data_IF_561813155220
#
_entry.id   IF_561813155220
#
_cell.length_a   1.000
_cell.length_b   1.000
_cell.length_c   1.000
_cell.angle_alpha   90.00
_cell.angle_beta   90.00
_cell.angle_gamma   90.00
#
_symmetry.space_group_name_H-M   'P 1'
#
loop_
_entity.id
_entity.type
_entity.pdbx_description
1 polymer ?
#
# COMPACT_ATOMS: atom_id res chain seq x y z
N UNK A 1 0.10 -1.24 10.05
CA UNK A 1 0.69 0.03 11.26
C UNK A 1 0.62 1.17 10.45
N UNK A 2 -0.11 2.14 11.78
CA UNK A 2 0.12 3.78 11.60
C UNK A 2 0.97 4.44 10.98
N UNK A 3 0.16 5.46 10.18
CA UNK A 3 1.55 6.43 9.79
C UNK A 3 2.35 6.94 11.34
N UNK A 4 3.97 6.85 10.91
CA UNK A 4 4.37 6.97 11.92
C UNK A 4 5.94 7.80 11.35
N UNK A 5 6.36 8.61 12.32
CA UNK A 5 7.49 9.66 12.10
C UNK A 5 8.50 8.69 11.88
N UNK A 6 8.79 7.70 12.30
CA UNK A 6 10.14 6.76 12.92
C UNK A 6 10.26 6.37 11.32
N UNK A 7 8.93 5.62 10.69
CA UNK A 7 9.17 5.11 9.60
C UNK A 7 10.10 6.12 8.40
N UNK A 8 9.41 7.02 8.31
CA UNK A 8 10.17 8.46 8.00
C UNK A 8 11.61 8.84 7.95
N UNK A 9 11.38 8.87 9.09
CA UNK A 9 13.17 8.99 9.81
C UNK A 9 13.84 7.62 9.47
N UNK A 10 13.40 6.55 9.27
CA UNK A 10 14.50 4.96 8.72
C UNK A 10 14.49 4.71 7.69
N UNK A 11 13.83 5.47 6.43
CA UNK A 11 13.60 5.09 5.30
C UNK A 11 14.08 6.23 4.66
N UNK A 12 14.80 7.74 5.33
CA UNK A 12 14.85 8.44 4.63
C UNK A 12 16.18 8.51 3.52
N UNK A 13 16.31 8.79 2.20
CA UNK A 13 17.20 8.53 1.42
C UNK A 13 17.05 7.43 1.05
N UNK A 14 16.00 6.40 1.25
CA UNK A 14 16.65 5.00 0.63
C UNK A 14 15.91 4.86 -0.78
N UNK A 15 16.42 3.48 -1.70
CA UNK A 15 15.83 3.13 -2.93
C UNK A 15 14.41 2.84 -3.10
N UNK A 16 13.87 1.93 -2.30
CA UNK A 16 12.53 1.48 -2.12
C UNK A 16 12.09 1.39 -0.54
N UNK A 17 10.96 1.66 -0.53
CA UNK A 17 10.25 1.60 1.29
C UNK A 17 8.99 0.79 0.35
N UNK A 18 8.91 -0.52 0.95
CA UNK A 18 7.64 -1.49 1.20
C UNK A 18 6.77 -1.21 2.49
N UNK A 19 6.06 -0.59 1.89
CA UNK A 19 4.71 -0.44 3.01
C UNK A 19 3.27 -0.96 2.36
N UNK A 20 2.58 -1.80 4.08
CA UNK A 20 1.24 -1.90 3.74
C UNK A 20 0.38 -0.53 3.38
N UNK A 21 -0.67 -1.53 3.12
CA UNK A 21 -1.76 -0.36 2.84
C UNK A 21 -3.25 -1.25 3.03
N UNK A 22 -3.71 0.35 3.49
CA UNK A 22 -5.30 -0.60 3.69
C UNK A 22 -6.46 0.75 2.53
N UNK A 23 -6.95 -0.10 1.64
CA UNK A 23 -8.36 0.82 1.30
C UNK A 23 -9.23 0.91 1.95
N UNK A 24 -9.81 2.11 3.12
CA UNK A 24 -10.63 2.59 3.99
C UNK A 24 -11.95 2.68 3.36
N UNK A 25 -11.92 3.17 2.27
CA UNK A 25 -13.30 2.93 1.29
C UNK A 25 -13.33 1.98 0.79
N UNK A 26 -12.76 0.66 0.60
CA UNK A 26 -12.90 -0.94 0.23
C UNK A 26 -13.40 -1.22 1.61
N UNK A 27 -12.59 -1.22 2.64
CA UNK A 27 -13.44 -1.21 3.77
C UNK A 27 -14.78 -1.63 4.55
N UNK A 28 -15.05 -0.03 4.13
CA UNK A 28 -16.26 0.01 4.22
C UNK A 28 -17.19 -0.39 3.66
N UNK A 29 -17.02 -0.47 2.16
CA UNK A 29 -17.82 -1.08 1.03
C UNK A 29 -18.15 -2.37 1.62
N UNK A 30 -17.17 -3.17 2.03
CA UNK A 30 -16.94 -4.96 2.97
C UNK A 30 -18.20 -4.69 3.96
N UNK A 31 -17.87 -4.30 4.77
CA UNK A 31 -18.66 -3.77 6.46
C UNK A 31 -20.20 -3.69 6.66
N UNK A 32 -20.56 -2.63 5.18
CA UNK A 32 -21.93 -2.06 4.75
C UNK A 32 -22.44 -3.67 4.42
N UNK A 33 -21.75 -4.22 3.69
CA UNK A 33 -22.41 -5.65 3.05
C UNK A 33 -22.37 -6.90 4.46
N UNK A 34 -21.51 -6.96 4.74
CA UNK A 34 -21.61 -7.52 6.27
C UNK A 34 -22.71 -7.28 7.22
N UNK A 35 -22.97 -5.99 7.86
CA UNK A 35 -23.74 -5.27 8.41
C UNK A 35 -25.64 -5.66 7.94
N UNK A 36 -25.39 -5.89 6.74
CA UNK A 36 -26.58 -6.00 6.21
C UNK A 36 -27.35 -7.75 6.06
N UNK A 37 -26.30 -8.35 6.47
CA UNK A 37 -26.11 -10.32 6.42
C UNK A 37 -25.86 -10.13 8.02
N UNK A 38 -25.96 -9.35 8.98
CA UNK A 38 -26.21 -9.41 10.27
C UNK A 38 -24.60 -9.99 10.92
N UNK A 39 -23.40 -9.96 9.81
CA UNK A 39 -22.20 -10.62 10.56
C UNK A 39 -21.91 -10.17 11.23
N UNK A 40 -21.24 -11.02 12.41
CA UNK A 40 -20.17 -9.99 13.60
C UNK A 40 -18.90 -9.40 12.89
N UNK A 41 -18.33 -9.91 11.77
CA UNK A 41 -16.90 -9.15 11.15
C UNK A 41 -17.27 -8.36 10.83
N UNK A 42 -18.36 -7.12 10.95
CA UNK A 42 -18.78 -6.07 10.30
C UNK A 42 -17.71 -4.98 11.51
N UNK A 43 -18.14 -5.47 12.54
CA UNK A 43 -16.99 -5.19 14.00
C UNK A 43 -15.60 -4.91 13.80
N UNK A 44 -15.07 -6.09 13.42
CA UNK A 44 -13.99 -6.29 12.94
C UNK A 44 -13.39 -5.44 11.77
N UNK A 45 -14.13 -4.94 10.75
CA UNK A 45 -13.38 -4.32 9.40
C UNK A 45 -13.57 -2.55 10.31
N UNK A 46 -14.53 -2.33 11.02
CA UNK A 46 -14.21 -1.03 11.70
C UNK A 46 -13.35 -1.09 12.38
N UNK A 47 -12.42 -1.36 13.26
CA UNK A 47 -11.73 -1.82 14.37
C UNK A 47 -10.38 -1.44 13.41
N UNK A 48 -10.00 -2.61 12.03
CA UNK A 48 -9.05 -2.63 11.65
C UNK A 48 -8.47 -0.97 11.03
N UNK A 49 -9.10 -0.01 11.05
CA UNK A 49 -8.93 1.08 10.13
C UNK A 49 -8.34 1.99 11.50
N UNK A 50 -8.15 1.93 12.48
CA UNK A 50 -7.38 2.59 13.48
C UNK A 50 -5.67 1.90 13.54
N UNK A 51 -5.25 0.81 12.77
CA UNK A 51 -4.28 0.21 13.37
C UNK A 51 -3.39 -0.09 11.96
N UNK A 52 -3.71 0.46 10.59
CA UNK A 52 -3.44 0.91 9.15
C UNK A 52 -3.45 1.46 8.49
N UNK A 53 -2.61 1.84 7.36
CA UNK A 53 -2.02 2.69 7.32
C UNK A 53 -2.60 2.89 5.68
N UNK A 54 -3.79 4.31 4.88
CA UNK A 54 -4.35 4.51 3.93
C UNK A 54 -3.12 4.51 2.91
N UNK A 55 -3.53 3.86 1.57
CA UNK A 55 -2.28 4.48 0.36
C UNK A 55 -2.13 5.64 0.09
N UNK A 56 -2.85 6.80 0.47
CA UNK A 56 -2.14 8.21 0.57
C UNK A 56 -1.12 8.59 1.59
N UNK A 57 -1.47 7.79 2.97
CA UNK A 57 -0.76 7.88 4.04
C UNK A 57 0.57 7.22 3.51
N UNK A 58 0.83 6.20 3.52
CA UNK A 58 2.06 5.54 2.66
C UNK A 58 2.67 6.48 1.92
N UNK A 59 2.11 7.00 0.68
CA UNK A 59 2.84 8.13 -0.02
C UNK A 59 3.44 9.49 0.18
N UNK A 60 2.54 9.79 1.65
CA UNK A 60 2.92 10.53 2.29
C UNK A 60 4.27 10.54 2.86
N UNK A 61 4.54 9.19 3.56
CA UNK A 61 5.42 8.71 4.06
C UNK A 61 6.14 8.79 3.14
N UNK A 62 6.46 8.38 2.29
CA UNK A 62 7.41 7.53 1.03
C UNK A 62 8.05 9.41 0.21
N UNK A 63 7.05 10.12 0.27
CA UNK A 63 7.66 11.22 -0.15
C UNK A 63 8.30 12.62 0.60
N UNK A 64 7.98 12.26 2.26
CA UNK A 64 8.74 13.24 3.29
C UNK A 64 9.82 12.38 3.25
N UNK A 65 10.24 11.00 3.45
CA UNK A 65 11.36 10.11 3.63
C UNK A 65 12.11 10.22 2.34
N UNK A 66 11.76 11.02 1.36
CA UNK A 66 12.57 11.48 -0.26
C UNK A 66 12.93 9.84 -0.89
N UNK A 67 12.28 8.93 -0.36
CA UNK A 67 12.42 7.37 -1.19
C UNK A 67 12.37 7.56 -2.87
N UNK A 68 13.13 6.88 -3.20
CA UNK A 68 13.03 6.46 -4.95
C UNK A 68 11.80 6.29 -5.59
N UNK A 69 11.40 4.96 -4.91
CA UNK A 69 9.97 4.08 -5.38
C UNK A 69 9.49 3.75 -4.01
N UNK A 70 8.02 3.45 -3.75
CA UNK A 70 6.99 3.02 -2.47
C UNK A 70 6.59 1.96 -3.58
N UNK A 71 6.62 0.73 -2.50
CA UNK A 71 5.92 -0.37 -2.89
C UNK A 71 4.97 -0.50 -1.87
N UNK A 72 3.94 -0.91 -2.26
CA UNK A 72 2.57 -1.39 -1.29
C UNK A 72 2.45 -2.51 -1.56
N UNK A 73 2.43 -3.51 -0.08
CA UNK A 73 1.99 -4.70 0.17
C UNK A 73 1.31 -4.94 1.03
N UNK A 74 1.25 -6.28 1.76
CA UNK A 74 0.18 -6.52 2.65
C UNK A 74 -1.59 -5.52 2.02
N UNK A 75 -2.04 -5.90 1.31
CA UNK A 75 -2.98 -4.67 0.41
C UNK A 75 -4.34 -5.58 1.52
N UNK A 76 -5.08 -4.46 2.19
CA UNK A 76 -6.31 -4.70 2.56
C UNK A 76 -7.24 -3.26 2.12
N UNK A 77 -8.47 -4.35 1.92
CA UNK A 77 -9.25 -5.66 1.10
C UNK A 77 -7.55 -5.64 0.33
N UNK A 78 -7.67 -7.36 -0.21
CA UNK A 78 -6.68 -7.04 -1.49
C UNK A 78 -7.38 -6.50 -2.79
N UNK A 79 -7.04 -5.59 -3.55
CA UNK A 79 -7.87 -5.42 -4.96
C UNK A 79 -7.59 -6.20 -6.18
N UNK A 80 -8.34 -6.87 -6.38
CA UNK A 80 -8.63 -8.30 -7.69
C UNK A 80 -9.12 -7.43 -8.77
N UNK A 81 -8.02 -7.08 -9.51
CA UNK A 81 -8.97 -6.78 -10.80
C UNK A 81 -8.18 -5.33 -11.23
N UNK A 82 -8.31 -4.91 -12.39
CA UNK A 82 -8.30 -3.50 -12.98
C UNK A 82 -8.31 -2.09 -11.82
N UNK A 83 -10.25 -2.45 -12.05
CA UNK A 83 -10.90 -1.68 -11.53
C UNK A 83 -10.86 -1.52 -10.03
N UNK A 84 -10.63 -2.62 -9.48
CA UNK A 84 -10.41 -2.47 -7.74
C UNK A 84 -9.37 -1.80 -7.37
N UNK A 85 -8.17 -2.27 -8.01
CA UNK A 85 -6.68 -1.54 -8.36
C UNK A 85 -6.77 -0.11 -8.57
N UNK A 86 -7.03 0.37 -9.26
CA UNK A 86 -7.97 1.60 -9.72
C UNK A 86 -8.41 2.24 -8.61
N UNK A 87 -9.26 2.03 -7.88
CA UNK A 87 -10.17 2.51 -6.58
C UNK A 87 -9.17 2.49 -5.36
N UNK A 88 -8.39 1.63 -5.23
CA UNK A 88 -7.29 1.55 -3.99
C UNK A 88 -6.03 2.76 -4.26
N UNK A 89 -5.23 2.63 -5.21
CA UNK A 89 -4.41 3.61 -5.48
C UNK A 89 -4.69 4.88 -5.99
N UNK A 90 -5.89 5.36 -5.74
CA UNK A 90 -6.75 6.83 -5.76
C UNK A 90 -6.12 7.85 -5.88
N UNK A 91 -6.06 9.27 -6.17
CA UNK A 91 -5.06 9.67 -5.79
C UNK A 91 -3.61 10.05 -5.34
N UNK A 92 -3.08 8.55 -5.53
CA UNK A 92 -1.36 8.29 -5.16
C UNK A 92 -0.85 9.70 -5.78
N UNK A 93 -0.71 9.15 -7.21
CA UNK A 93 0.10 9.92 -8.33
C UNK A 93 0.45 11.78 -7.62
N UNK A 94 -1.19 11.98 -7.20
CA UNK A 94 -0.87 13.64 -7.10
C UNK A 94 -0.26 13.70 -5.68
N UNK A 95 0.55 12.80 -4.69
CA UNK A 95 1.25 13.32 -3.81
C UNK A 95 2.87 12.71 -3.98
N UNK A 96 2.42 11.70 -4.82
CA UNK A 96 4.41 10.45 -5.14
C UNK A 96 3.81 9.38 -6.36
N UNK A 97 4.84 9.60 -7.52
CA UNK A 97 4.29 8.91 -8.95
C UNK A 97 5.30 7.38 -8.87
N UNK A 98 6.21 7.26 -8.39
CA UNK A 98 7.30 6.44 -8.07
C UNK A 98 6.54 5.40 -7.09
N UNK A 99 5.46 4.44 -7.59
CA UNK A 99 5.11 3.47 -6.74
C UNK A 99 4.48 2.42 -7.78
N UNK A 100 4.25 1.40 -6.71
CA UNK A 100 4.42 -0.25 -7.34
C UNK A 100 3.35 -0.72 -6.52
N UNK A 101 1.98 -1.71 -7.11
CA UNK A 101 1.12 -2.09 -5.98
C UNK A 101 1.88 -3.66 -6.17
N UNK A 102 2.31 -4.50 -5.10
CA UNK A 102 3.09 -5.28 -4.98
C UNK A 102 2.21 -6.38 -5.60
N UNK A 103 2.45 -7.80 -6.31
CA UNK A 103 2.04 -8.95 -6.85
C UNK A 103 2.73 -10.13 -6.21
N UNK A 104 1.94 -11.04 -6.06
CA UNK A 104 2.79 -12.74 -5.76
C UNK A 104 3.90 -12.75 -6.84
N UNK A 105 4.95 -12.93 -6.72
CA UNK A 105 6.42 -13.28 -7.90
C UNK A 105 6.66 -12.32 -8.31
N UNK A 106 6.49 -11.19 -7.98
CA UNK A 106 7.11 -10.08 -7.84
C UNK A 106 8.41 -9.89 -7.83
N UNK A 107 9.79 -9.61 -8.64
CA UNK A 107 11.23 -9.64 -7.66
C UNK A 107 11.77 -8.15 -8.04
N UNK A 108 12.13 -7.42 -7.05
CA UNK A 108 12.67 -6.14 -7.52
C UNK A 108 14.16 -6.55 -7.20
N UNK A 109 14.81 -5.92 -7.92
CA UNK A 109 16.52 -5.87 -7.87
C UNK A 109 16.80 -4.27 -7.79
N UNK A 110 17.91 -4.58 -7.13
CA UNK A 110 18.75 -2.95 -6.89
C UNK A 110 20.61 -3.13 -7.25
N UNK A 111 20.50 -3.48 -8.65
CA UNK A 111 22.04 -3.75 -8.98
C UNK A 111 22.94 -2.79 -7.84
N UNK A 112 24.14 -3.58 -7.74
CA UNK A 112 25.08 -2.70 -6.64
C UNK A 112 25.98 -1.61 -8.04
N UNK A 113 25.75 -0.15 -7.48
CA UNK A 113 26.60 0.51 -8.53
C UNK A 113 25.68 1.16 -9.25
N UNK A 114 24.34 1.11 -9.40
CA UNK A 114 23.28 1.65 -10.19
C UNK A 114 22.37 2.33 -9.45
N UNK A 115 21.31 3.46 -9.83
CA UNK A 115 20.86 3.72 -9.44
C UNK A 115 19.65 3.12 -9.90
N UNK A 116 19.48 2.28 -10.53
CA UNK A 116 18.04 1.87 -11.44
C UNK A 116 17.60 0.27 -10.21
N UNK A 117 16.00 0.71 -10.26
CA UNK A 117 15.14 -0.30 -9.97
C UNK A 117 14.41 -0.90 -10.86
N UNK A 118 15.08 -2.41 -10.67
CA UNK A 118 14.14 -3.40 -11.48
C UNK A 118 13.05 -4.13 -11.30
N UNK A 119 11.78 -4.41 -12.34
CA UNK A 119 11.05 -4.83 -11.38
C UNK A 119 10.73 -5.88 -12.68
N UNK A 120 10.46 -7.69 -12.24
CA UNK A 120 10.74 -9.05 -12.98
C UNK A 120 9.54 -9.47 -12.04
N UNK A 121 9.30 -10.56 -13.04
CA UNK A 121 8.00 -11.61 -12.27
C UNK A 121 8.57 -13.05 -12.51
N UNK A 122 8.67 -13.70 -11.16
CA UNK A 122 9.29 -14.88 -11.37
C UNK A 122 8.32 -16.02 -12.35
N UNK A 123 8.70 -16.40 -13.24
CA UNK A 123 8.03 -17.25 -13.96
C UNK A 123 8.42 -18.36 -13.81
N UNK A 124 7.49 -19.39 -13.07
CA UNK A 124 7.72 -20.79 -12.42
C UNK A 124 7.76 -21.82 -13.60
#
# INVERSE_FOLDING_TARGET
TIPSDNVVKFASNADVLIHEAQSNYLVDLARDELERNENFLSKIMTDIKTYHTTPKEAARIAKKAEVKHLILNHLSPSPDGYVAKKFFSRGLNDIFEDWTIAEDGMMVSLPVGNAEINFSKFDK
#
